data_IF_895776264276
#
_entry.id   IF_895776264276
#
_cell.length_a   1.000
_cell.length_b   1.000
_cell.length_c   1.000
_cell.angle_alpha   90.00
_cell.angle_beta   90.00
_cell.angle_gamma   90.00
#
_symmetry.space_group_name_H-M   'P 1'
#
loop_
_entity.id
_entity.type
_entity.pdbx_description
1 polymer ?
#
# COMPACT_ATOMS: atom_id res chain seq x y z
N UNK A 1 57.59 47.89 25.24
CA UNK A 1 57.85 46.38 25.43
C UNK A 1 56.97 46.25 25.58
N UNK A 2 55.65 46.35 25.80
CA UNK A 2 54.41 45.85 26.15
C UNK A 2 53.60 45.37 24.77
N UNK A 3 53.78 46.74 23.63
CA UNK A 3 52.99 46.22 22.11
C UNK A 3 53.67 45.14 21.56
N UNK A 4 55.26 44.63 21.81
CA UNK A 4 55.72 43.29 21.14
C UNK A 4 55.33 42.21 21.90
N UNK A 5 55.13 42.27 23.45
CA UNK A 5 54.61 41.14 23.96
C UNK A 5 52.99 40.77 23.49
N UNK A 6 52.35 41.88 23.29
CA UNK A 6 50.95 41.42 22.56
C UNK A 6 50.79 40.93 21.65
N UNK A 7 51.97 41.76 20.46
CA UNK A 7 52.15 41.03 19.27
C UNK A 7 51.86 39.54 19.26
N UNK A 8 53.29 39.42 20.10
CA UNK A 8 53.48 37.46 19.75
C UNK A 8 52.89 36.66 20.64
N UNK A 9 51.72 37.44 21.55
CA UNK A 9 50.43 36.50 22.32
C UNK A 9 49.44 36.68 21.47
N UNK A 10 48.92 37.23 20.41
CA UNK A 10 48.34 37.22 18.95
C UNK A 10 48.89 36.50 17.64
N UNK A 11 49.97 36.57 17.76
CA UNK A 11 50.13 35.51 16.98
C UNK A 11 50.14 33.93 17.15
N UNK A 12 50.77 33.97 18.62
CA UNK A 12 50.52 32.72 18.88
C UNK A 12 49.14 31.67 19.10
N UNK A 13 47.97 32.87 19.47
CA UNK A 13 46.56 32.04 19.01
C UNK A 13 46.21 31.96 17.89
N UNK A 14 46.94 33.39 16.88
CA UNK A 14 46.24 32.89 15.35
C UNK A 14 46.58 31.71 14.93
N UNK A 15 47.99 30.99 15.23
CA UNK A 15 48.61 30.13 14.96
C UNK A 15 47.96 28.68 15.81
N UNK A 16 47.67 28.99 16.88
CA UNK A 16 46.20 28.02 17.55
C UNK A 16 45.12 27.66 16.76
N UNK A 17 44.18 28.60 17.13
CA UNK A 17 43.67 28.97 16.26
C UNK A 17 43.31 28.41 14.84
N UNK A 18 44.20 28.54 14.18
CA UNK A 18 44.78 28.22 12.54
C UNK A 18 44.85 26.45 12.83
N UNK A 19 45.59 26.00 13.76
CA UNK A 19 45.64 24.63 13.74
C UNK A 19 44.20 23.67 14.09
N UNK A 20 43.48 24.37 14.75
CA UNK A 20 42.13 23.95 15.50
C UNK A 20 40.75 24.11 14.31
N UNK A 21 40.89 25.08 13.31
CA UNK A 21 40.14 25.04 11.97
C UNK A 21 40.63 24.03 11.44
N UNK A 22 41.95 23.81 10.73
CA UNK A 22 42.25 22.76 10.25
C UNK A 22 42.04 21.30 10.71
N UNK A 23 42.02 21.01 11.91
CA UNK A 23 41.73 19.54 12.18
C UNK A 23 39.99 19.78 12.18
N UNK A 24 39.44 20.67 12.45
CA UNK A 24 37.87 20.52 12.58
C UNK A 24 37.46 20.83 10.91
N UNK A 25 37.77 20.95 9.22
CA UNK A 25 37.85 21.02 8.39
C UNK A 25 37.83 19.48 8.22
N UNK A 26 39.14 19.07 8.61
CA UNK A 26 39.21 17.45 8.10
C UNK A 26 38.12 16.50 8.88
N UNK A 27 38.09 16.65 9.78
CA UNK A 27 36.84 15.99 10.33
C UNK A 27 35.22 16.08 9.60
N UNK A 28 34.96 17.22 9.51
CA UNK A 28 33.89 17.67 8.42
C UNK A 28 34.18 16.62 7.15
N UNK A 29 34.89 17.01 6.64
CA UNK A 29 35.30 16.27 5.28
C UNK A 29 35.28 14.53 5.57
N UNK A 30 35.68 14.41 6.46
CA UNK A 30 35.26 12.71 6.98
C UNK A 30 33.66 12.37 6.80
N UNK A 31 33.34 13.49 8.18
CA UNK A 31 32.18 13.08 8.10
C UNK A 31 30.84 13.13 7.27
N UNK A 32 31.50 14.27 5.86
CA UNK A 32 30.30 14.43 4.80
C UNK A 32 30.78 13.12 4.15
N UNK A 33 31.99 12.17 3.96
CA UNK A 33 31.88 11.25 3.14
C UNK A 33 31.15 10.06 3.93
N UNK A 34 31.28 9.93 5.05
CA UNK A 34 30.59 8.91 6.50
C UNK A 34 29.06 9.18 5.60
N UNK A 35 28.60 10.49 5.70
CA UNK A 35 26.69 10.79 5.25
C UNK A 35 26.54 10.06 3.98
N UNK A 36 27.48 10.13 3.00
CA UNK A 36 27.25 9.73 1.56
C UNK A 36 27.46 8.40 1.42
N UNK A 37 28.15 7.87 2.38
CA UNK A 37 28.70 6.19 2.13
C UNK A 37 26.85 5.42 3.33
N UNK A 38 27.03 6.32 4.22
CA UNK A 38 25.40 5.76 4.60
C UNK A 38 24.18 6.16 3.73
N UNK A 39 24.28 6.75 2.76
CA UNK A 39 22.67 7.10 2.19
C UNK A 39 22.61 6.15 1.31
N UNK A 40 23.84 5.91 0.20
CA UNK A 40 23.97 4.77 -0.60
C UNK A 40 23.17 3.47 0.21
N UNK A 41 24.15 3.19 1.08
CA UNK A 41 23.71 2.25 2.04
C UNK A 41 22.18 1.77 1.97
N UNK A 42 21.87 3.24 2.44
CA UNK A 42 20.02 3.23 2.97
C UNK A 42 19.56 3.19 1.89
N UNK A 43 19.84 3.52 0.76
CA UNK A 43 19.02 3.88 -0.49
C UNK A 43 19.31 2.19 -1.22
N UNK A 44 20.07 1.31 -0.96
CA UNK A 44 20.29 0.04 -1.75
C UNK A 44 19.57 -1.00 -0.73
N UNK A 45 19.56 -0.95 0.99
CA UNK A 45 19.03 -1.36 1.53
C UNK A 45 17.15 -1.26 1.37
N UNK A 46 16.37 -0.32 1.46
CA UNK A 46 15.54 0.13 1.21
C UNK A 46 14.98 -0.59 -0.13
N UNK A 47 15.84 -0.24 -1.19
CA UNK A 47 15.48 -1.52 -2.47
C UNK A 47 15.50 -2.66 -2.29
N UNK A 48 16.57 -3.47 -1.33
CA UNK A 48 16.54 -4.89 -0.85
C UNK A 48 15.37 -5.12 -0.73
N UNK A 49 14.89 -4.47 0.94
CA UNK A 49 13.68 -4.96 1.52
C UNK A 49 12.39 -4.90 0.97
N UNK A 50 12.03 -3.57 0.23
CA UNK A 50 10.90 -3.54 -0.66
C UNK A 50 10.59 -4.73 -1.97
N UNK A 51 11.93 -5.36 -2.47
CA UNK A 51 11.64 -5.96 -3.56
C UNK A 51 11.45 -7.78 -2.48
N UNK A 52 12.02 -8.17 -1.52
CA UNK A 52 11.90 -9.13 -0.82
C UNK A 52 10.52 -9.21 -0.23
N UNK A 53 9.96 -8.05 0.64
CA UNK A 53 8.79 -7.97 1.37
C UNK A 53 7.46 -8.45 0.34
N UNK A 54 7.80 -7.56 -1.08
CA UNK A 54 6.59 -7.97 -2.11
C UNK A 54 6.72 -9.40 -2.29
N UNK A 55 7.93 -9.85 -2.90
CA UNK A 55 7.62 -11.35 -3.00
C UNK A 55 7.50 -12.26 -2.06
N UNK A 56 7.51 -11.79 -0.72
CA UNK A 56 6.85 -12.88 0.23
C UNK A 56 5.27 -12.85 0.19
N UNK A 57 4.92 -11.61 -0.05
CA UNK A 57 3.33 -11.55 0.37
C UNK A 57 2.75 -12.13 -0.98
N UNK A 58 3.45 -11.63 -2.06
CA UNK A 58 3.21 -12.21 -3.67
C UNK A 58 3.05 -13.89 -3.37
N UNK A 59 3.86 -14.64 -2.99
CA UNK A 59 3.72 -15.93 -3.21
C UNK A 59 2.58 -16.85 -1.81
N UNK A 60 2.25 -15.82 -0.96
CA UNK A 60 1.27 -16.20 -0.15
C UNK A 60 -0.31 -16.33 -1.32
N UNK A 61 -0.97 -15.12 -1.63
CA UNK A 61 -1.48 -15.01 -2.44
C UNK A 61 -1.46 -15.59 -4.17
N UNK A 62 -0.70 -15.70 -4.62
CA UNK A 62 -0.22 -15.95 -5.56
C UNK A 62 0.76 -17.22 -5.60
N UNK A 63 0.90 -18.28 -4.84
CA UNK A 63 1.21 -19.52 -5.24
C UNK A 63 1.90 -20.28 -6.58
N UNK A 64 0.94 -19.89 -7.50
CA UNK A 64 1.21 -20.22 -8.85
C UNK A 64 2.04 -19.36 -9.55
N UNK A 65 2.32 -18.35 -9.54
CA UNK A 65 3.03 -17.20 -10.00
C UNK A 65 1.94 -16.73 -11.15
N UNK A 66 0.79 -16.77 -10.95
CA UNK A 66 -0.09 -16.52 -12.40
C UNK A 66 -0.02 -14.76 -12.68
N UNK A 67 0.40 -13.98 -11.52
CA UNK A 67 -0.29 -12.55 -11.56
C UNK A 67 1.40 -11.74 -11.64
N UNK A 68 2.50 -12.84 -11.32
CA UNK A 68 3.81 -12.46 -11.00
C UNK A 68 4.46 -11.37 -12.10
N UNK A 69 4.13 -11.84 -13.40
CA UNK A 69 4.34 -11.11 -14.88
C UNK A 69 3.23 -10.02 -15.02
N UNK A 70 2.31 -9.67 -14.27
CA UNK A 70 1.14 -8.82 -14.82
C UNK A 70 1.47 -7.16 -14.50
N UNK A 71 1.70 -6.65 -15.02
CA UNK A 71 1.71 -4.98 -15.09
C UNK A 71 0.34 -4.70 -14.33
N UNK A 72 0.61 -3.75 -13.51
CA UNK A 72 -0.74 -3.07 -12.83
C UNK A 72 -1.81 -3.20 -13.43
N UNK A 73 -1.86 -2.43 -14.54
CA UNK A 73 -2.74 -2.16 -15.93
C UNK A 73 -3.48 -3.34 -16.21
N UNK A 74 -2.49 -4.53 -16.08
CA UNK A 74 -3.16 -5.98 -16.43
C UNK A 74 -4.23 -6.88 -14.98
N UNK A 75 -3.28 -6.51 -14.27
CA UNK A 75 -4.06 -6.82 -13.17
C UNK A 75 -5.64 -6.28 -12.81
N UNK A 76 -5.74 -5.32 -12.89
CA UNK A 76 -6.49 -4.03 -12.67
C UNK A 76 -7.75 -4.62 -13.77
N UNK A 77 -7.57 -4.90 -14.77
CA UNK A 77 -8.44 -5.35 -16.17
C UNK A 77 -8.54 -6.67 -15.97
N UNK A 78 -8.08 -8.11 -15.34
CA UNK A 78 -8.78 -9.22 -15.00
C UNK A 78 -9.20 -9.20 -13.47
N UNK A 79 -9.35 -8.18 -12.73
CA UNK A 79 -10.28 -7.88 -11.87
C UNK A 79 -11.80 -7.52 -12.17
N UNK A 80 -11.32 -6.54 -13.02
CA UNK A 80 -13.27 -6.01 -13.63
C UNK A 80 -13.48 -7.37 -14.34
N UNK A 81 -12.85 -8.19 -15.24
CA UNK A 81 -12.83 -8.97 -15.77
C UNK A 81 -13.82 -10.32 -15.62
N UNK A 82 -13.22 -10.63 -14.49
CA UNK A 82 -13.79 -11.69 -13.10
C UNK A 82 -14.78 -11.10 -12.27
N UNK A 83 -15.07 -9.46 -11.76
CA UNK A 83 -16.06 -8.82 -11.65
C UNK A 83 -17.35 -9.22 -12.43
N UNK A 84 -17.22 -8.74 -13.47
CA UNK A 84 -18.30 -8.94 -14.65
C UNK A 84 -18.41 -10.18 -14.67
N UNK A 85 -17.56 -11.32 -14.75
CA UNK A 85 -17.98 -12.30 -15.08
C UNK A 85 -18.91 -12.95 -13.75
N UNK A 86 -18.14 -12.24 -12.68
CA UNK A 86 -19.04 -13.19 -11.35
C UNK A 86 -20.68 -12.53 -11.50
N UNK A 87 -21.05 -11.32 -11.89
CA UNK A 87 -22.41 -10.52 -11.96
C UNK A 87 -23.31 -11.40 -13.17
N UNK A 88 -22.66 -11.23 -14.11
CA UNK A 88 -23.43 -12.68 -15.00
C UNK A 88 -23.55 -13.73 -14.41
N UNK A 89 -22.90 -14.20 -13.94
CA UNK A 89 -23.32 -15.56 -13.91
C UNK A 89 -24.11 -15.35 -12.51
N UNK A 90 -23.99 -14.96 -11.29
CA UNK A 90 -25.10 -14.69 -10.42
C UNK A 90 -26.34 -14.17 -11.26
N UNK A 91 -26.61 -13.44 -11.90
CA UNK A 91 -27.48 -12.79 -12.77
C UNK A 91 -28.30 -14.07 -13.43
N UNK A 92 -27.83 -14.89 -14.20
CA UNK A 92 -27.62 -16.58 -14.85
C UNK A 92 -28.10 -16.84 -13.77
N UNK A 93 -27.79 -17.02 -12.80
CA UNK A 93 -28.18 -18.37 -11.79
C UNK A 93 -29.74 -17.92 -10.89
N UNK A 94 -29.35 -16.85 -10.92
CA UNK A 94 -30.82 -15.94 -10.04
C UNK A 94 -32.12 -16.18 -10.91
N UNK A 95 -32.13 -15.90 -12.35
CA UNK A 95 -32.72 -15.91 -13.19
C UNK A 95 -33.57 -17.11 -13.50
N UNK A 96 -32.67 -18.18 -13.48
CA UNK A 96 -32.93 -19.47 -13.72
C UNK A 96 -33.65 -19.86 -12.39
N UNK A 97 -33.39 -20.05 -10.53
CA UNK A 97 -33.91 -20.25 -10.02
C UNK A 97 -35.18 -19.71 -10.17
N UNK A 98 -35.82 -18.58 -10.33
CA UNK A 98 -36.86 -17.53 -10.62
C UNK A 98 -37.93 -18.68 -11.31
N UNK A 99 -37.30 -18.90 -12.56
CA UNK A 99 -37.65 -20.05 -13.56
C UNK A 99 -38.39 -20.97 -12.80
N UNK A 100 -37.63 -21.85 -12.45
CA UNK A 100 -37.42 -23.03 -11.07
C UNK A 100 -38.45 -22.98 -10.63
N UNK A 101 -38.44 -21.96 -9.77
CA UNK A 101 -39.58 -21.55 -8.34
C UNK A 101 -40.99 -21.56 -9.04
N UNK A 102 -40.87 -20.49 -10.30
CA UNK A 102 -42.58 -20.55 -11.29
C UNK A 102 -42.97 -22.00 -11.86
N UNK A 103 -42.15 -22.57 -12.45
CA UNK A 103 -42.18 -23.89 -12.67
C UNK A 103 -42.63 -24.80 -11.42
N UNK A 104 -41.83 -25.00 -10.32
CA UNK A 104 -42.61 -25.85 -8.86
C UNK A 104 -43.95 -25.32 -8.61
N UNK A 105 -44.30 -23.79 -8.92
CA UNK A 105 -45.20 -23.41 -8.24
C UNK A 105 -46.60 -23.42 -9.42
N UNK A 106 -46.58 -24.16 -10.25
CA UNK A 106 -47.20 -23.78 -11.30
C UNK A 106 -48.39 -23.55 -11.00
N UNK A 107 -49.46 -23.73 -9.90
CA UNK A 107 -50.93 -24.04 -9.54
C UNK A 107 -50.79 -22.91 -8.34
N UNK A 108 -49.92 -22.21 -8.51
CA UNK A 108 -50.10 -21.41 -7.36
C UNK A 108 -49.38 -19.52 -8.11
N UNK A 109 -50.24 -18.64 -7.74
CA UNK A 109 -49.28 -17.39 -8.24
C UNK A 109 -48.59 -16.53 -6.97
N UNK A 110 -47.40 -16.62 -7.86
CA UNK A 110 -45.91 -16.12 -7.01
C UNK A 110 -46.76 -14.49 -6.21
N UNK A 111 -46.71 -13.57 -5.63
CA UNK A 111 -46.72 -12.25 -5.27
C UNK A 111 -45.58 -11.82 -5.22
N UNK A 112 -45.69 -10.81 -5.99
CA UNK A 112 -44.12 -10.10 -6.09
C UNK A 112 -44.45 -8.48 -5.53
N UNK A 113 -45.77 -7.76 -4.91
CA UNK A 113 -46.10 -6.90 -4.43
C UNK A 113 -45.23 -6.78 -2.92
N UNK A 114 -44.29 -5.83 -2.78
CA UNK A 114 -43.57 -5.19 -1.45
C UNK A 114 -42.07 -6.06 -1.79
N UNK A 115 -41.91 -7.25 -2.80
CA UNK A 115 -40.41 -6.99 -3.49
C UNK A 115 -39.44 -6.19 -4.04
N UNK A 116 -38.26 -6.22 -2.42
CA UNK A 116 -37.68 -4.75 -3.04
C UNK A 116 -36.16 -5.25 -2.65
N UNK A 117 -35.18 -4.79 -3.48
CA UNK A 117 -33.91 -5.12 -3.61
C UNK A 117 -32.83 -4.68 -2.30
N UNK A 118 -33.75 -3.79 -1.78
CA UNK A 118 -33.49 -3.06 -0.56
C UNK A 118 -33.37 -3.51 0.67
N UNK A 119 -34.68 -4.73 0.66
CA UNK A 119 -35.36 -5.49 1.74
C UNK A 119 -34.96 -6.92 2.15
N UNK A 120 -34.88 -7.21 3.38
CA UNK A 120 -34.77 -8.74 3.37
C UNK A 120 -35.92 -9.17 4.33
N UNK A 121 -35.74 -10.32 3.87
CA UNK A 121 -37.15 -11.47 5.12
C UNK A 121 -36.28 -11.75 6.45
N UNK A 122 -36.98 -11.17 7.61
CA UNK A 122 -37.25 -11.30 8.87
C UNK A 122 -38.55 -11.61 9.92
N UNK A 123 -38.30 -12.96 10.07
CA UNK A 123 -39.50 -13.19 10.58
C UNK A 123 -41.13 -13.38 10.01
N UNK A 124 -40.20 -14.19 8.58
CA UNK A 124 -41.20 -13.95 7.79
C UNK A 124 -42.09 -12.69 6.64
N UNK A 125 -41.51 -11.54 7.16
CA UNK A 125 -41.69 -10.72 6.41
C UNK A 125 -40.69 -9.74 5.93
N UNK A 126 -40.96 -9.15 4.77
CA UNK A 126 -40.24 -7.93 3.94
C UNK A 126 -39.92 -7.02 4.46
N UNK A 127 -38.87 -6.48 5.16
CA UNK A 127 -38.66 -5.26 5.90
C UNK A 127 -37.03 -4.49 5.46
N UNK A 128 -37.12 -3.62 5.45
CA UNK A 128 -36.07 -2.84 5.53
C UNK A 128 -35.06 -2.52 6.37
N UNK A 129 -33.93 -3.18 5.95
CA UNK A 129 -32.78 -2.95 7.06
C UNK A 129 -32.30 -1.98 7.93
N UNK A 130 -32.19 -1.99 8.84
CA UNK A 130 -31.33 -1.14 9.60
C UNK A 130 -30.24 -0.89 9.16
N UNK A 131 -29.61 0.99 9.46
CA UNK A 131 -28.72 1.48 8.50
C UNK A 131 -27.15 0.78 8.90
N UNK A 132 -26.79 0.15 9.90
CA UNK A 132 -26.08 -0.10 10.00
C UNK A 132 -25.57 -1.60 9.77
N UNK A 133 -26.78 -2.15 8.66
CA UNK A 133 -26.75 -3.51 8.59
C UNK A 133 -26.65 -3.20 6.71
N UNK A 134 -27.10 -1.96 6.52
CA UNK A 134 -27.17 -1.56 4.84
C UNK A 134 -25.17 -1.79 4.17
#
# INVERSE_FOLDING_TARGET
MEVQESLKTVQAKLDEVTRERDVSLAKIEELEGQIQELKLKVDERAKQVISEAIDEEEKTVDPAGVYADFSRARLVQTIMDLNDSMIDAASSQFANAVEQLKLVNADKDLIFEGIDEDKVVRDGAIVTPPEDEM
#
